data_IF_980788925017
#
_entry.id   IF_980788925017
#
_cell.length_a   1.000
_cell.length_b   1.000
_cell.length_c   1.000
_cell.angle_alpha   90.00
_cell.angle_beta   90.00
_cell.angle_gamma   90.00
#
_symmetry.space_group_name_H-M   'P 1'
#
loop_
_entity.id
_entity.type
_entity.pdbx_description
1 polymer ?
#
# COMPACT_ATOMS: atom_id res chain seq x y z
N UNK A 1 -9.49 -39.15 19.51
CA UNK A 1 -8.23 -38.38 18.92
C UNK A 1 -8.80 -37.22 19.44
N UNK A 2 -7.57 -36.59 20.41
CA UNK A 2 -8.23 -34.93 21.12
C UNK A 2 -7.79 -34.30 19.69
N UNK A 3 -8.90 -32.89 19.40
CA UNK A 3 -9.04 -31.95 18.89
C UNK A 3 -7.31 -31.40 19.13
N UNK A 4 -6.67 -30.95 17.92
CA UNK A 4 -5.42 -30.30 17.96
C UNK A 4 -5.86 -28.78 18.67
N UNK A 5 -4.86 -27.91 19.71
CA UNK A 5 -5.41 -26.72 20.01
C UNK A 5 -5.83 -25.81 19.05
N UNK A 6 -4.58 -25.59 17.52
CA UNK A 6 -5.52 -24.85 16.65
C UNK A 6 -6.47 -25.56 16.21
N UNK A 7 -7.45 -26.28 16.25
CA UNK A 7 -9.27 -26.85 15.94
C UNK A 7 -9.28 -26.12 17.04
N UNK A 8 -9.54 -25.97 18.06
CA UNK A 8 -10.02 -25.72 19.38
C UNK A 8 -10.23 -24.73 19.38
N UNK A 9 -9.20 -23.84 18.81
CA UNK A 9 -9.27 -22.85 18.32
C UNK A 9 -9.76 -21.97 17.12
N UNK A 10 -10.50 -22.62 16.78
CA UNK A 10 -10.76 -22.23 14.96
C UNK A 10 -12.58 -22.53 15.66
N UNK A 11 -13.00 -23.65 16.87
CA UNK A 11 -14.28 -23.45 16.56
C UNK A 11 -14.83 -22.41 17.80
N UNK A 12 -13.81 -22.24 18.62
CA UNK A 12 -13.99 -21.12 19.67
C UNK A 12 -13.86 -19.67 18.77
N UNK A 13 -13.28 -18.92 17.93
CA UNK A 13 -13.55 -18.65 16.93
C UNK A 13 -14.86 -18.39 15.88
N UNK A 14 -15.27 -19.43 15.71
CA UNK A 14 -16.43 -19.28 14.78
C UNK A 14 -17.76 -19.30 15.73
N UNK A 15 -17.37 -20.04 16.83
CA UNK A 15 -18.48 -19.65 18.04
C UNK A 15 -18.67 -18.15 18.53
N UNK A 16 -17.57 -17.30 18.79
CA UNK A 16 -17.80 -16.06 19.03
C UNK A 16 -18.29 -15.21 18.15
N UNK A 17 -17.85 -14.95 16.61
CA UNK A 17 -18.37 -15.22 15.49
C UNK A 17 -19.75 -15.22 15.30
N UNK A 18 -20.68 -16.03 15.28
CA UNK A 18 -21.80 -16.43 15.36
C UNK A 18 -22.66 -15.51 16.36
N UNK A 19 -21.94 -16.04 18.19
CA UNK A 19 -22.53 -14.86 18.58
C UNK A 19 -23.00 -13.56 18.40
N UNK A 20 -21.61 -12.76 17.57
CA UNK A 20 -21.85 -11.24 17.16
C UNK A 20 -22.45 -11.16 15.90
N UNK A 21 -22.75 -12.24 15.59
CA UNK A 21 -24.01 -11.62 14.14
C UNK A 21 -24.97 -11.93 14.51
N UNK A 22 -25.44 -12.46 16.01
CA UNK A 22 -26.44 -12.84 16.03
C UNK A 22 -26.94 -11.66 17.15
N UNK A 23 -26.10 -11.06 17.60
CA UNK A 23 -26.09 -9.60 18.39
C UNK A 23 -26.46 -8.24 17.34
N UNK A 24 -25.35 -8.83 16.05
CA UNK A 24 -26.18 -7.59 15.69
C UNK A 24 -27.26 -7.52 14.45
N UNK A 25 -27.85 -8.68 14.77
CA UNK A 25 -29.14 -8.96 14.31
C UNK A 25 -29.94 -8.37 14.79
N UNK A 26 -30.19 -8.35 16.17
CA UNK A 26 -30.70 -8.32 17.37
C UNK A 26 -30.66 -6.37 17.75
N UNK A 27 -30.56 -5.49 16.91
CA UNK A 27 -30.96 -3.98 16.66
C UNK A 27 -29.96 -3.43 17.13
N UNK A 28 -29.00 -3.38 17.74
CA UNK A 28 -28.36 -2.73 18.93
C UNK A 28 -27.23 -2.12 18.07
N UNK A 29 -27.65 -0.93 17.41
CA UNK A 29 -26.97 -0.14 16.61
C UNK A 29 -25.83 0.93 17.65
N UNK A 30 -26.10 1.06 18.34
CA UNK A 30 -25.51 2.06 19.84
C UNK A 30 -24.21 1.35 20.17
N UNK A 31 -24.54 -0.23 20.49
CA UNK A 31 -23.15 -0.82 21.02
C UNK A 31 -22.26 -1.21 19.97
N UNK A 32 -22.27 -1.47 18.53
CA UNK A 32 -21.55 -0.88 17.37
C UNK A 32 -20.96 0.36 16.94
N UNK A 33 -21.37 1.19 17.53
CA UNK A 33 -20.54 2.82 17.19
C UNK A 33 -19.10 2.32 19.02
N UNK A 34 -19.72 2.12 19.44
CA UNK A 34 -19.44 2.44 21.25
C UNK A 34 -18.23 1.19 20.94
N UNK A 35 -17.64 -0.03 20.56
CA UNK A 35 -16.91 -0.83 20.37
C UNK A 35 -16.23 -0.35 19.41
N UNK A 36 -16.63 0.40 17.76
CA UNK A 36 -15.36 0.83 16.86
C UNK A 36 -14.74 2.19 17.33
N UNK A 37 -15.40 2.42 18.14
CA UNK A 37 -14.74 3.84 19.04
C UNK A 37 -13.75 3.31 19.38
N UNK A 38 -13.93 2.63 20.61
CA UNK A 38 -13.37 1.33 21.86
C UNK A 38 -11.75 1.14 21.23
N UNK A 39 -12.09 0.36 19.44
CA UNK A 39 -10.97 -0.37 18.71
C UNK A 39 -10.18 0.95 18.17
N UNK A 40 -10.37 1.98 17.59
CA UNK A 40 -10.09 3.33 16.65
C UNK A 40 -8.89 3.86 18.17
N UNK A 41 -9.76 3.70 19.48
CA UNK A 41 -8.77 4.29 20.52
C UNK A 41 -7.71 3.54 20.76
N UNK A 42 -8.00 2.19 20.99
CA UNK A 42 -7.61 0.96 21.53
C UNK A 42 -5.58 0.85 20.13
N UNK A 43 -6.44 0.98 19.19
CA UNK A 43 -5.18 1.00 17.41
C UNK A 43 -4.32 2.18 17.21
N UNK A 44 -5.09 3.33 18.19
CA UNK A 44 -4.35 4.81 18.48
C UNK A 44 -4.37 5.24 17.21
N UNK A 45 -5.80 5.32 16.42
CA UNK A 45 -6.12 6.01 15.38
C UNK A 45 -6.95 7.28 16.02
N UNK A 46 -6.97 7.96 17.18
CA UNK A 46 -8.00 8.99 18.02
C UNK A 46 -7.04 9.53 18.78
N UNK A 47 -6.79 10.88 19.42
CA UNK A 47 -5.79 11.40 20.21
C UNK A 47 -6.15 11.85 21.28
N UNK A 48 -6.83 10.94 22.03
CA UNK A 48 -7.93 10.85 23.00
C UNK A 48 -8.05 10.10 24.62
N UNK A 49 -7.79 8.62 24.20
CA UNK A 49 -8.11 8.15 25.48
C UNK A 49 -7.60 6.51 25.27
N UNK A 50 -6.27 6.11 25.84
CA UNK A 50 -6.66 4.90 26.74
C UNK A 50 -6.20 3.29 25.63
N UNK A 51 -5.26 2.82 26.32
CA UNK A 51 -4.74 1.04 26.46
C UNK A 51 -4.74 0.75 25.08
N UNK A 52 -3.60 0.57 24.74
CA UNK A 52 -3.29 -0.06 23.26
C UNK A 52 -3.74 -1.38 23.01
N UNK A 53 -3.38 -2.48 21.92
CA UNK A 53 -3.29 -3.64 21.74
C UNK A 53 -1.95 -4.59 22.22
N UNK A 54 -1.18 -3.35 22.83
CA UNK A 54 0.04 -4.27 22.97
C UNK A 54 -0.35 -4.29 24.26
N UNK A 55 -0.94 -3.72 25.20
CA UNK A 55 -1.24 -4.16 26.71
C UNK A 55 -2.18 -5.72 26.83
N UNK A 56 -2.71 -5.84 25.47
CA UNK A 56 -3.59 -7.25 25.75
C UNK A 56 -2.87 -8.01 25.08
N UNK A 57 -1.91 -8.14 24.24
CA UNK A 57 -0.99 -8.71 23.65
C UNK A 57 0.11 -9.45 24.44
N UNK A 58 0.75 -8.55 25.17
CA UNK A 58 1.95 -8.50 26.03
C UNK A 58 0.71 -9.74 27.39
N UNK A 59 -0.18 -9.94 27.79
CA UNK A 59 -1.00 -10.41 28.74
C UNK A 59 -0.76 -12.34 28.26
N UNK A 60 -0.52 -12.45 26.53
CA UNK A 60 -0.52 -13.64 26.31
C UNK A 60 0.65 -13.65 25.04
N UNK A 61 1.86 -14.51 26.08
CA UNK A 61 2.82 -15.37 25.13
C UNK A 61 3.19 -16.53 26.21
N UNK A 62 3.16 -17.99 25.70
CA UNK A 62 4.17 -17.84 24.47
C UNK A 62 3.85 -19.20 23.42
N UNK A 63 3.95 -19.14 22.37
CA UNK A 63 4.86 -20.79 21.74
C UNK A 63 4.83 -20.39 20.04
N UNK A 64 6.31 -20.34 20.36
CA UNK A 64 7.03 -20.63 18.90
C UNK A 64 6.91 -19.72 17.62
N UNK A 65 7.94 -19.48 17.08
CA UNK A 65 8.04 -18.59 15.93
C UNK A 65 8.20 -20.02 14.71
N UNK A 66 7.69 -19.80 13.88
CA UNK A 66 8.25 -21.00 12.43
C UNK A 66 9.31 -19.69 11.93
N UNK A 67 10.16 -20.76 10.96
CA UNK A 67 11.31 -20.27 10.17
C UNK A 67 10.35 -20.24 8.97
N UNK A 68 10.38 -18.78 7.88
CA UNK A 68 10.11 -18.41 6.68
C UNK A 68 11.25 -18.60 5.79
N UNK A 69 11.31 -20.16 5.14
CA UNK A 69 12.15 -20.60 3.69
C UNK A 69 11.52 -20.94 2.70
N UNK A 70 11.58 -20.44 1.17
CA UNK A 70 11.07 -21.23 0.20
C UNK A 70 9.67 -20.06 -0.44
N UNK A 71 9.45 -18.99 -1.06
CA UNK A 71 8.73 -18.47 -1.73
C UNK A 71 9.46 -19.86 -2.94
N UNK A 72 7.96 -20.41 -3.64
CA UNK A 72 8.43 -21.17 -4.93
C UNK A 72 7.26 -20.24 -6.01
N UNK A 73 7.58 -19.59 -7.16
CA UNK A 73 6.69 -19.10 -7.93
C UNK A 73 6.62 -20.59 -9.36
N UNK A 74 5.17 -20.68 -9.46
CA UNK A 74 5.40 -21.52 -10.43
C UNK A 74 3.75 -21.45 -11.12
N UNK A 75 4.48 -20.88 -12.37
CA UNK A 75 3.71 -19.89 -13.80
C UNK A 75 3.30 -21.67 -14.37
N UNK A 76 1.57 -21.34 -15.10
CA UNK A 76 1.59 -22.38 -15.90
C UNK A 76 0.79 -21.21 -17.02
N UNK A 77 1.33 -21.00 -18.33
CA UNK A 77 0.62 -20.32 -19.41
C UNK A 77 0.57 -21.40 -20.25
N UNK A 78 -0.94 -21.61 -21.52
CA UNK A 78 -1.19 -21.82 -22.33
C UNK A 78 -0.68 -21.07 -23.25
N UNK A 79 0.18 -21.37 -24.18
CA UNK A 79 0.18 -20.86 -25.73
C UNK A 79 -0.51 -20.60 -26.37
N UNK A 80 -0.98 -19.65 -27.07
CA UNK A 80 -2.45 -19.48 -28.14
C UNK A 80 -1.89 -20.16 -29.00
N UNK A 81 -1.12 -20.41 -29.95
CA UNK A 81 -0.62 -20.70 -31.11
C UNK A 81 -0.53 -22.91 -30.92
N UNK A 82 -0.19 -23.29 -29.60
CA UNK A 82 0.25 -24.63 -29.43
C UNK A 82 -0.51 -24.84 -28.86
N UNK A 83 -1.49 -24.25 -28.33
CA UNK A 83 -2.71 -25.53 -27.20
C UNK A 83 -1.40 -26.52 -26.32
N UNK A 84 -0.39 -26.68 -25.93
CA UNK A 84 0.98 -27.22 -25.21
C UNK A 84 0.39 -26.37 -23.93
N UNK A 85 0.57 -26.67 -22.85
CA UNK A 85 1.06 -26.09 -21.71
C UNK A 85 2.49 -26.03 -21.12
N UNK A 86 3.05 -24.63 -21.51
CA UNK A 86 4.42 -24.53 -21.41
C UNK A 86 4.75 -24.08 -20.04
N UNK A 87 5.49 -24.44 -19.24
CA UNK A 87 5.96 -24.44 -17.83
C UNK A 87 6.87 -22.71 -18.11
N UNK A 88 6.66 -21.84 -17.68
CA UNK A 88 7.66 -20.70 -17.27
C UNK A 88 7.60 -20.60 -16.01
N UNK A 89 9.20 -20.97 -15.30
CA UNK A 89 9.63 -20.80 -13.95
C UNK A 89 9.87 -19.71 -13.55
N UNK A 90 9.74 -19.06 -13.37
CA UNK A 90 9.75 -17.25 -12.57
C UNK A 90 10.14 -17.76 -11.13
N UNK A 91 11.40 -17.41 -10.51
CA UNK A 91 12.06 -17.35 -9.08
C UNK A 91 12.30 -16.25 -8.66
N UNK A 92 11.09 -15.41 -8.09
CA UNK A 92 11.99 -14.77 -6.47
C UNK A 92 12.40 -15.28 -5.48
N UNK A 93 13.81 -15.69 -5.34
CA UNK A 93 14.59 -16.35 -4.71
C UNK A 93 15.22 -15.22 -3.85
N UNK A 94 15.35 -15.34 -2.16
CA UNK A 94 16.26 -14.35 -1.77
C UNK A 94 17.69 -14.99 -1.91
N UNK A 95 18.93 -14.58 -2.11
CA UNK A 95 20.14 -14.73 -2.19
C UNK A 95 20.80 -15.98 -1.52
N UNK A 96 19.99 -16.28 -0.24
CA UNK A 96 20.38 -17.76 0.62
C UNK A 96 19.91 -19.21 0.72
N UNK A 97 18.46 -18.88 -0.63
CA UNK A 97 17.74 -20.05 -1.00
C UNK A 97 18.59 -21.01 -2.03
N UNK A 98 18.98 -22.61 -1.91
CA UNK A 98 19.42 -23.26 -2.87
C UNK A 98 18.73 -23.46 -4.18
N UNK A 99 19.61 -22.60 -5.11
CA UNK A 99 19.16 -22.07 -6.56
C UNK A 99 19.08 -23.24 -7.17
N UNK A 100 17.67 -23.45 -7.76
CA UNK A 100 17.34 -24.48 -8.51
C UNK A 100 18.51 -24.88 -9.85
N UNK A 101 18.84 -26.74 -10.19
CA UNK A 101 19.48 -27.34 -10.02
C UNK A 101 19.73 -27.02 -11.95
N UNK A 102 18.91 -26.02 -12.80
CA UNK A 102 18.71 -26.19 -13.76
C UNK A 102 19.29 -24.18 -13.83
N UNK A 103 19.67 -23.84 -13.16
CA UNK A 103 20.03 -22.03 -13.21
C UNK A 103 21.46 -21.82 -13.77
N UNK A 104 21.83 -21.06 -14.40
CA UNK A 104 22.58 -20.61 -15.26
C UNK A 104 23.13 -19.06 -14.36
N UNK A 105 24.11 -18.89 -13.79
CA UNK A 105 24.44 -17.76 -12.82
C UNK A 105 25.39 -17.16 -13.69
N UNK A 106 25.05 -15.90 -14.42
CA UNK A 106 26.01 -15.29 -14.71
C UNK A 106 26.80 -14.22 -13.89
N UNK A 107 28.05 -14.76 -13.74
CA UNK A 107 28.83 -14.04 -12.58
C UNK A 107 29.72 -12.77 -13.00
N UNK A 108 29.32 -12.06 -13.66
CA UNK A 108 29.97 -11.49 -14.23
C UNK A 108 28.48 -10.18 -14.08
N UNK A 109 27.30 -10.00 -14.00
CA UNK A 109 26.54 -9.71 -13.79
C UNK A 109 25.32 -9.87 -13.23
N UNK A 110 25.27 -11.15 -12.32
CA UNK A 110 24.21 -11.37 -11.13
C UNK A 110 22.79 -11.66 -11.66
N UNK A 111 22.42 -12.33 -12.65
CA UNK A 111 21.47 -12.36 -13.00
C UNK A 111 21.32 -14.16 -13.04
N UNK A 112 20.22 -14.51 -13.35
CA UNK A 112 19.81 -16.22 -13.85
C UNK A 112 18.86 -16.31 -15.04
N UNK A 113 18.98 -16.89 -16.04
CA UNK A 113 18.46 -17.00 -17.45
C UNK A 113 18.11 -18.61 -16.90
N UNK A 114 16.30 -18.54 -17.15
CA UNK A 114 16.16 -19.74 -16.97
C UNK A 114 15.52 -19.84 -18.64
N UNK A 115 16.23 -20.30 -19.73
CA UNK A 115 15.79 -20.30 -20.88
C UNK A 115 15.36 -19.25 -21.51
N UNK A 116 15.53 -18.83 -22.88
CA UNK A 116 15.35 -17.70 -24.12
C UNK A 116 14.33 -16.32 -23.34
N UNK A 117 13.16 -16.92 -22.10
CA UNK A 117 12.24 -15.93 -21.82
C UNK A 117 11.92 -16.22 -20.74
N UNK A 118 13.08 -16.02 -19.76
CA UNK A 118 12.77 -16.09 -18.66
C UNK A 118 13.92 -14.98 -17.51
N UNK A 119 13.54 -13.99 -17.02
CA UNK A 119 14.90 -13.42 -16.17
C UNK A 119 14.35 -13.27 -14.95
N UNK A 120 15.33 -14.25 -13.90
CA UNK A 120 15.30 -14.21 -12.33
C UNK A 120 15.60 -12.58 -11.90
N UNK A 121 14.70 -11.44 -11.04
CA UNK A 121 15.24 -10.36 -10.95
C UNK A 121 15.68 -10.47 -9.22
N UNK A 122 17.12 -10.27 -8.82
CA UNK A 122 17.13 -10.73 -7.28
C UNK A 122 16.04 -9.27 -6.80
N UNK A 123 15.07 -9.97 -5.59
CA UNK A 123 14.09 -9.20 -5.23
C UNK A 123 14.43 -8.19 -4.25
N UNK A 124 16.18 -8.11 -3.52
CA UNK A 124 16.32 -6.49 -3.20
C UNK A 124 16.86 -5.14 -3.99
N UNK A 125 16.67 -5.86 -5.04
CA UNK A 125 17.57 -4.55 -5.55
C UNK A 125 16.02 -3.97 -6.38
N UNK A 126 14.70 -4.96 -6.66
CA UNK A 126 13.83 -4.33 -7.09
C UNK A 126 13.18 -3.48 -5.92
N UNK A 127 13.17 -3.42 -4.83
CA UNK A 127 12.52 -2.62 -3.75
C UNK A 127 13.71 -1.62 -3.87
N UNK A 128 15.12 -1.74 -3.91
CA UNK A 128 15.62 -0.54 -3.46
C UNK A 128 15.33 0.68 -4.86
N UNK A 129 15.21 -0.05 -6.37
CA UNK A 129 14.84 0.90 -7.32
C UNK A 129 13.51 1.23 -7.43
N UNK A 130 12.71 0.60 -6.77
CA UNK A 130 11.51 1.17 -6.15
C UNK A 130 10.95 1.72 -5.31
N UNK A 131 11.53 2.06 -4.63
CA UNK A 131 11.47 2.56 -3.49
C UNK A 131 12.21 4.23 -4.04
N UNK A 132 13.72 3.94 -4.67
CA UNK A 132 13.92 5.49 -5.54
C UNK A 132 13.10 6.08 -6.41
N UNK A 133 12.35 5.11 -7.04
CA UNK A 133 10.88 5.91 -7.83
C UNK A 133 10.24 6.68 -7.16
N UNK A 134 9.82 5.80 -5.69
CA UNK A 134 8.62 6.61 -4.90
C UNK A 134 9.41 8.09 -3.82
N UNK A 135 10.57 8.01 -3.94
CA UNK A 135 11.26 9.07 -3.08
C UNK A 135 11.43 10.20 -3.97
N UNK A 136 11.67 9.73 -6.10
CA UNK A 136 12.14 10.83 -6.28
C UNK A 136 10.48 11.56 -6.67
N UNK A 137 9.72 10.74 -6.82
CA UNK A 137 8.44 11.46 -7.02
C UNK A 137 7.45 12.08 -5.56
N UNK A 138 7.82 11.49 -4.12
CA UNK A 138 7.33 11.95 -2.87
C UNK A 138 8.35 13.62 -3.19
N UNK A 139 9.41 13.62 -3.56
CA UNK A 139 10.32 15.23 -3.60
C UNK A 139 10.03 15.80 -4.77
N UNK A 140 9.41 15.48 -5.44
CA UNK A 140 9.34 16.16 -7.21
C UNK A 140 7.58 16.83 -7.42
N UNK A 141 6.39 15.83 -6.43
CA UNK A 141 5.23 15.82 -6.86
C UNK A 141 4.61 16.51 -6.24
N UNK A 142 3.39 16.62 -6.44
CA UNK A 142 2.42 17.05 -5.33
C UNK A 142 2.18 16.38 -4.61
N UNK A 143 1.70 16.57 -3.07
CA UNK A 143 1.39 16.26 -2.16
C UNK A 143 -0.16 15.89 -2.08
N UNK A 144 -0.93 14.73 -2.42
CA UNK A 144 -2.44 15.61 -2.81
C UNK A 144 -3.09 15.03 -1.20
N UNK A 145 -2.36 14.82 -0.44
CA UNK A 145 -2.82 14.81 1.33
C UNK A 145 -1.98 15.83 2.22
N UNK A 146 -1.74 16.96 1.72
CA UNK A 146 -0.65 17.99 2.11
C UNK A 146 -1.23 18.01 4.44
N UNK A 147 -2.23 17.84 4.69
CA UNK A 147 -2.45 18.06 5.87
C UNK A 147 -1.91 16.53 6.93
N UNK A 148 -1.96 15.40 5.84
CA UNK A 148 -1.51 14.51 6.46
C UNK A 148 -0.21 14.43 6.58
N UNK A 149 0.46 13.99 7.73
CA UNK A 149 1.62 13.19 8.03
C UNK A 149 1.92 12.38 6.70
N UNK A 150 3.62 12.78 6.17
CA UNK A 150 4.32 11.74 4.96
C UNK A 150 3.72 12.86 3.57
N UNK A 151 4.08 11.88 2.83
CA UNK A 151 4.02 12.36 1.09
C UNK A 151 2.80 11.09 0.63
N UNK A 152 1.50 11.69 -0.25
CA UNK A 152 1.38 11.20 -1.08
C UNK A 152 1.14 11.29 -2.57
N UNK A 153 1.96 11.14 -3.86
CA UNK A 153 1.57 11.72 -4.85
C UNK A 153 1.04 11.03 -6.48
N UNK A 154 0.27 11.24 -6.88
CA UNK A 154 -0.72 10.55 -7.82
C UNK A 154 -0.18 10.89 -9.06
N UNK A 155 -0.20 9.64 -9.61
CA UNK A 155 0.19 9.67 -11.25
C UNK A 155 -1.22 8.40 -11.85
N UNK A 156 -0.81 8.83 -13.14
CA UNK A 156 -2.35 7.96 -14.30
C UNK A 156 -3.21 9.14 -13.99
N UNK A 157 -4.86 9.04 -14.05
CA UNK A 157 -5.16 9.65 -14.59
C UNK A 157 -6.23 9.97 -12.66
N UNK A 158 -7.06 11.35 -13.05
CA UNK A 158 -7.59 12.15 -12.17
C UNK A 158 -8.92 12.59 -12.76
N UNK A 159 -9.67 13.10 -11.39
CA UNK A 159 -10.86 13.86 -11.58
C UNK A 159 -11.08 15.21 -11.52
N UNK A 160 -9.90 16.17 -11.88
CA UNK A 160 -9.45 17.44 -11.48
C UNK A 160 -9.91 17.49 -10.31
N UNK A 161 -9.84 19.12 -9.69
CA UNK A 161 -10.16 19.66 -8.68
C UNK A 161 -12.18 19.34 -8.64
N UNK A 162 -12.46 19.58 -6.84
CA UNK A 162 -13.80 18.94 -6.87
C UNK A 162 -14.52 19.99 -7.44
N UNK A 163 -14.06 21.27 -7.72
CA UNK A 163 -14.82 22.34 -8.34
C UNK A 163 -15.21 21.98 -9.87
N UNK A 164 -14.30 21.62 -10.94
CA UNK A 164 -14.10 21.27 -11.91
C UNK A 164 -13.80 19.41 -12.50
N UNK A 165 -14.69 18.92 -12.62
CA UNK A 165 -14.19 17.22 -12.37
C UNK A 165 -14.28 17.00 -13.64
N UNK A 166 -12.72 16.99 -14.09
CA UNK A 166 -12.16 16.65 -15.36
C UNK A 166 -11.32 15.40 -15.55
N UNK A 167 -11.90 14.46 -16.36
CA UNK A 167 -11.12 13.58 -16.63
C UNK A 167 -9.82 13.48 -17.28
N UNK A 168 -8.46 13.94 -17.00
CA UNK A 168 -7.50 13.77 -17.64
C UNK A 168 -5.86 13.42 -17.09
N UNK A 169 -5.15 13.75 -17.48
CA UNK A 169 -3.61 12.86 -16.66
C UNK A 169 -3.03 13.98 -15.73
N UNK A 170 -2.51 13.96 -14.79
CA UNK A 170 -1.96 14.11 -13.37
C UNK A 170 -1.27 14.97 -13.48
N UNK A 171 -1.31 16.47 -13.33
CA UNK A 171 -0.17 17.20 -13.60
C UNK A 171 0.19 17.63 -12.23
N UNK A 172 1.21 16.99 -12.04
CA UNK A 172 2.14 16.94 -10.48
C UNK A 172 3.12 17.73 -10.16
N UNK A 173 4.42 17.30 -11.21
CA UNK A 173 5.41 18.38 -10.70
C UNK A 173 5.51 19.35 -10.21
N UNK A 174 5.87 19.70 -8.99
CA UNK A 174 6.04 21.10 -8.05
C UNK A 174 7.44 21.66 -8.16
N UNK A 175 8.54 20.94 -8.89
CA UNK A 175 9.46 21.30 -9.15
C UNK A 175 9.54 21.64 -10.84
N UNK A 176 10.42 22.76 -11.26
CA UNK A 176 10.99 23.09 -12.28
C UNK A 176 12.05 22.01 -12.91
N UNK A 177 11.77 21.13 -14.00
CA UNK A 177 12.58 20.01 -14.48
C UNK A 177 12.54 20.28 -15.80
N UNK A 178 13.77 19.74 -16.73
CA UNK A 178 13.75 19.88 -18.43
C UNK A 178 12.87 18.55 -18.52
N UNK A 179 12.61 18.72 -19.68
CA UNK A 179 11.32 17.79 -20.04
C UNK A 179 11.95 16.64 -20.44
N UNK A 180 13.49 15.95 -20.50
CA UNK A 180 13.62 14.84 -20.55
C UNK A 180 13.97 14.36 -19.37
N UNK A 181 14.06 15.06 -18.24
CA UNK A 181 14.04 14.79 -16.60
C UNK A 181 12.68 13.88 -16.43
N UNK A 182 12.03 15.07 -16.60
CA UNK A 182 10.45 14.62 -16.81
C UNK A 182 9.95 13.28 -17.67
N UNK A 183 10.08 13.07 -18.55
CA UNK A 183 9.72 12.04 -19.53
C UNK A 183 10.20 10.95 -18.74
N UNK A 184 11.51 10.82 -18.15
CA UNK A 184 12.34 9.61 -18.07
C UNK A 184 12.10 9.17 -16.28
N UNK A 185 11.20 10.20 -15.22
CA UNK A 185 10.98 9.89 -14.00
C UNK A 185 8.96 9.45 -14.38
N UNK A 186 8.85 10.25 -15.57
CA UNK A 186 7.39 9.37 -15.70
C UNK A 186 7.06 7.75 -16.09
N UNK A 187 8.50 7.45 -16.66
CA UNK A 187 8.75 6.16 -17.63
C UNK A 187 8.71 5.30 -16.17
N UNK A 188 9.67 5.61 -14.88
CA UNK A 188 9.87 5.21 -14.07
C UNK A 188 8.81 4.70 -13.36
N UNK A 189 7.69 5.67 -12.95
CA UNK A 189 6.61 5.44 -12.26
C UNK A 189 5.78 4.67 -13.34
N UNK A 190 5.53 4.35 -14.59
CA UNK A 190 5.03 3.97 -15.32
C UNK A 190 5.43 2.23 -15.15
N UNK A 191 6.28 2.38 -15.43
CA UNK A 191 7.25 0.61 -15.18
C UNK A 191 6.91 0.29 -13.65
N UNK A 192 7.17 1.44 -12.36
CA UNK A 192 7.11 0.86 -11.09
C UNK A 192 5.68 0.58 -10.62
N UNK A 193 4.44 1.01 -11.21
CA UNK A 193 3.16 0.87 -11.51
C UNK A 193 2.80 -0.43 -12.09
N UNK A 194 3.58 -0.86 -13.51
CA UNK A 194 3.14 -1.64 -13.83
C UNK A 194 3.92 -3.54 -13.35
N UNK A 195 5.15 -3.32 -13.00
CA UNK A 195 5.49 -4.54 -11.89
C UNK A 195 4.58 -4.18 -10.88
N UNK A 196 4.01 -3.46 -10.05
CA UNK A 196 3.69 -3.47 -8.92
C UNK A 196 2.08 -4.51 -9.52
N UNK A 197 1.61 -3.69 -10.63
CA UNK A 197 0.58 -4.75 -10.86
C UNK A 197 0.50 -6.25 -11.38
N UNK A 198 1.86 -6.41 -12.19
CA UNK A 198 2.08 -7.85 -12.11
C UNK A 198 2.38 -8.80 -10.98
N UNK A 199 3.26 -7.80 -9.84
CA UNK A 199 3.09 -8.86 -8.87
C UNK A 199 1.71 -8.80 -8.34
N UNK A 200 0.99 -7.90 -8.13
CA UNK A 200 -0.71 -8.11 -7.80
C UNK A 200 -1.30 -9.50 -8.12
N UNK A 201 -1.23 -9.54 -9.85
CA UNK A 201 -1.86 -10.55 -10.52
C UNK A 201 -1.34 -11.74 -10.24
N UNK A 202 0.24 -11.78 -9.65
CA UNK A 202 0.84 -13.69 -9.58
C UNK A 202 0.68 -13.32 -7.83
N UNK A 203 0.59 -13.17 -7.02
CA UNK A 203 0.37 -13.30 -5.64
C UNK A 203 -0.94 -13.24 -5.18
N UNK A 204 -1.89 -12.60 -5.51
CA UNK A 204 -3.08 -12.72 -5.26
C UNK A 204 -4.30 -13.37 -5.66
N UNK A 205 -5.25 -13.97 -4.66
CA UNK A 205 -5.87 -14.98 -5.07
C UNK A 205 -6.86 -14.58 -6.05
N UNK A 206 -6.80 -15.73 -7.20
CA UNK A 206 -7.15 -15.37 -8.89
C UNK A 206 -8.81 -15.34 -8.65
N UNK A 207 -9.46 -15.23 -7.43
CA UNK A 207 -11.19 -15.15 -7.65
C UNK A 207 -10.90 -13.57 -7.07
N UNK A 208 -9.90 -12.92 -6.30
CA UNK A 208 -9.95 -11.40 -6.11
C UNK A 208 -9.24 -10.66 -7.52
N UNK A 209 -8.57 -11.22 -7.97
CA UNK A 209 -8.53 -10.15 -9.32
C UNK A 209 -8.81 -10.56 -10.47
N UNK A 210 -9.84 -11.53 -10.49
CA UNK A 210 -10.72 -11.87 -12.12
C UNK A 210 -12.02 -10.25 -11.39
N UNK A 211 -12.11 -10.50 -9.97
CA UNK A 211 -13.31 -9.06 -9.93
C UNK A 211 -12.76 -7.95 -10.35
N UNK A 212 -11.53 -7.67 -10.20
CA UNK A 212 -10.90 -6.27 -10.41
C UNK A 212 -11.05 -6.10 -12.04
N UNK A 213 -10.26 -7.04 -12.76
CA UNK A 213 -9.97 -7.68 -14.46
C UNK A 213 -11.80 -7.44 -14.81
N UNK A 214 -12.84 -7.90 -14.16
CA UNK A 214 -13.98 -7.65 -14.44
C UNK A 214 -14.48 -6.07 -14.43
N UNK A 215 -13.99 -5.44 -13.19
CA UNK A 215 -14.27 -3.78 -12.86
C UNK A 215 -14.16 -3.29 -14.17
N UNK A 216 -12.49 -3.71 -14.30
CA UNK A 216 -11.60 -2.83 -15.25
C UNK A 216 -12.58 -2.63 -16.38
N UNK A 217 -12.26 -4.21 -17.49
CA UNK A 217 -13.07 -4.44 -18.67
C UNK A 217 -14.62 -3.49 -18.77
N UNK A 218 -15.26 -3.32 -18.06
CA UNK A 218 -16.44 -3.18 -17.61
C UNK A 218 -16.44 -1.56 -17.90
N UNK A 219 -15.67 -0.88 -17.08
CA UNK A 219 -14.89 0.33 -17.11
C UNK A 219 -14.62 1.05 -18.78
N UNK A 220 -13.47 0.17 -19.05
CA UNK A 220 -12.59 0.38 -20.12
C UNK A 220 -12.43 1.97 -19.94
N UNK A 221 -11.71 1.96 -18.68
CA UNK A 221 -10.88 3.04 -18.49
C UNK A 221 -9.07 3.08 -19.21
N UNK A 222 -9.03 3.83 -19.69
CA UNK A 222 -7.36 3.53 -20.00
C UNK A 222 -6.54 2.89 -19.31
N UNK A 223 -5.49 2.51 -20.45
CA UNK A 223 -4.14 1.99 -18.57
C UNK A 223 -3.20 3.15 -18.70
N UNK A 224 -2.68 3.07 -17.76
CA UNK A 224 -1.54 3.63 -17.31
C UNK A 224 -0.88 4.57 -18.04
N UNK A 225 -0.67 6.33 -18.06
CA UNK A 225 -0.24 6.91 -18.81
C UNK A 225 -0.28 8.10 -18.05
N UNK A 226 0.92 9.07 -18.44
CA UNK A 226 1.40 10.02 -17.78
C UNK A 226 1.62 11.38 -18.41
N UNK A 227 1.75 12.67 -18.06
CA UNK A 227 1.68 13.49 -18.87
C UNK A 227 2.75 13.69 -19.87
N UNK A 228 3.57 13.46 -19.49
CA UNK A 228 4.92 13.55 -20.84
C UNK A 228 5.13 11.97 -21.62
N UNK A 229 4.44 10.88 -21.09
CA UNK A 229 4.53 9.39 -21.62
C UNK A 229 3.23 9.18 -22.33
N UNK A 230 2.91 9.39 -23.04
CA UNK A 230 1.56 8.81 -23.96
C UNK A 230 1.12 7.57 -23.98
N UNK A 231 -0.48 7.20 -23.27
CA UNK A 231 -0.57 5.90 -23.38
C UNK A 231 0.21 5.03 -24.33
N UNK A 232 -0.29 3.63 -24.02
CA UNK A 232 0.41 2.11 -24.43
C UNK A 232 0.56 1.17 -24.10
N UNK A 233 1.17 0.22 -24.78
CA UNK A 233 1.53 -1.10 -24.41
C UNK A 233 3.29 -0.86 -23.75
N UNK A 234 3.49 -1.61 -23.02
CA UNK A 234 4.95 -1.70 -22.66
C UNK A 234 5.27 -0.58 -21.76
N UNK A 235 6.22 -1.24 -20.93
CA UNK A 235 7.20 -0.23 -19.72
C UNK A 235 8.20 -1.38 -20.03
N UNK A 236 9.36 -0.42 -19.61
CA UNK A 236 11.17 -0.88 -19.06
C UNK A 236 11.43 0.14 -18.12
N UNK A 237 12.31 -0.92 -17.40
CA UNK A 237 13.12 -0.60 -16.23
C UNK A 237 14.23 -0.91 -16.15
N UNK A 238 14.95 0.55 -15.71
CA UNK A 238 16.42 0.63 -16.14
C UNK A 238 17.35 0.40 -14.31
N UNK A 239 17.59 -0.55 -14.57
CA UNK A 239 18.31 -1.59 -13.42
C UNK A 239 19.68 -1.81 -13.22
N UNK A 240 20.26 -1.67 -12.37
CA UNK A 240 21.60 -1.41 -12.14
C UNK A 240 22.63 -1.04 -13.53
N UNK A 241 22.06 -0.17 -14.02
CA UNK A 241 22.63 0.28 -15.54
C UNK A 241 22.07 -0.97 -16.81
N UNK A 242 21.51 -1.77 -16.65
CA UNK A 242 21.01 -2.51 -17.45
C UNK A 242 19.57 -2.48 -18.04
N UNK A 243 18.57 -1.89 -19.02
CA UNK A 243 17.20 -1.88 -19.60
C UNK A 243 16.31 -3.35 -19.73
N UNK A 244 15.68 -3.30 -18.82
CA UNK A 244 14.81 -4.63 -18.95
C UNK A 244 13.64 -4.16 -19.45
N UNK A 245 12.89 -4.86 -21.04
CA UNK A 245 12.25 -3.95 -21.85
C UNK A 245 10.63 -5.03 -21.72
N UNK A 246 9.64 -4.71 -21.88
CA UNK A 246 8.59 -5.79 -21.35
C UNK A 246 7.66 -5.04 -22.53
N UNK A 247 7.83 -4.94 -23.50
CA UNK A 247 7.34 -3.89 -24.87
C UNK A 247 5.84 -4.49 -25.35
N UNK A 248 5.23 -5.96 -24.76
CA UNK A 248 3.71 -6.46 -24.84
C UNK A 248 3.53 -6.61 -23.94
N UNK A 249 3.41 -6.10 -22.74
CA UNK A 249 2.88 -6.02 -21.29
C UNK A 249 1.93 -4.92 -21.32
N UNK A 250 1.31 -5.15 -20.75
CA UNK A 250 0.11 -4.19 -20.09
C UNK A 250 0.24 -3.35 -19.37
N UNK A 251 0.05 -1.93 -19.34
CA UNK A 251 0.51 -1.63 -18.11
C UNK A 251 -0.53 -1.68 -17.03
N UNK A 252 -0.08 -0.81 -15.85
CA UNK A 252 -1.28 -0.66 -14.60
C UNK A 252 -2.31 -0.49 -15.66
N UNK A 253 -3.31 -0.72 -13.78
CA UNK A 253 -4.58 0.60 -14.00
C UNK A 253 -4.58 1.82 -14.37
N UNK A 254 -5.59 2.82 -14.32
CA UNK A 254 -5.83 4.17 -14.70
C UNK A 254 -4.70 5.04 -13.77
N UNK A 255 -4.95 4.22 -12.30
CA UNK A 255 -4.37 5.21 -10.95
C UNK A 255 -3.42 4.83 -10.56
N UNK A 256 -2.68 5.37 -9.88
CA UNK A 256 -1.58 4.90 -9.06
C UNK A 256 -1.05 6.17 -8.52
N UNK A 257 -0.98 5.63 -6.88
CA UNK A 257 -0.65 6.01 -5.46
C UNK A 257 0.55 5.91 -5.24
N UNK A 258 2.20 6.81 -4.94
CA UNK A 258 3.17 6.44 -4.19
C UNK A 258 2.68 7.21 -2.44
N UNK A 259 3.30 6.65 -1.79
CA UNK A 259 3.21 7.12 -0.74
C UNK A 259 4.67 6.94 -0.05
N UNK A 260 5.24 8.09 0.33
CA UNK A 260 6.02 7.67 1.66
C UNK A 260 5.35 8.42 2.86
N UNK A 261 6.12 7.79 4.04
CA UNK A 261 5.95 8.01 5.35
C UNK A 261 4.46 8.36 6.12
N UNK A 262 3.30 7.98 5.13
CA UNK A 262 1.83 8.60 5.24
C UNK A 262 1.68 7.79 6.27
N UNK A 263 0.64 8.70 7.55
CA UNK A 263 -0.41 8.22 8.40
C UNK A 263 -1.25 9.36 8.16
N UNK A 264 -2.46 8.41 7.92
CA UNK A 264 -3.78 8.60 7.94
C UNK A 264 -4.67 8.28 9.11
N UNK A 265 -5.78 8.98 9.34
CA UNK A 265 -6.56 8.49 10.42
C UNK A 265 -7.95 7.63 9.86
N UNK A 266 -8.10 6.92 10.95
CA UNK A 266 -9.49 5.74 9.64
C UNK A 266 -10.64 6.83 8.61
N UNK A 267 -10.63 6.47 7.98
CA UNK A 267 -11.82 6.55 6.68
C UNK A 267 -11.89 5.32 6.08
N UNK A 268 -12.90 6.39 4.78
CA UNK A 268 -13.41 5.30 3.70
C UNK A 268 -13.02 5.99 2.83
N UNK A 269 -12.70 5.11 1.54
CA UNK A 269 -13.15 5.63 0.52
C UNK A 269 -14.21 4.91 -0.56
N UNK A 270 -14.62 5.97 -1.46
CA UNK A 270 -15.54 5.69 -2.39
C UNK A 270 -14.92 5.11 -3.90
N UNK A 271 -15.05 3.58 -4.06
CA UNK A 271 -14.13 3.30 -4.99
C UNK A 271 -14.98 2.13 -5.86
N UNK A 272 -14.96 2.23 -7.08
CA UNK A 272 -15.93 1.28 -8.37
C UNK A 272 -15.41 -0.17 -7.96
N UNK A 273 -14.09 -0.13 -7.93
CA UNK A 273 -13.56 -1.73 -7.34
C UNK A 273 -13.64 -2.65 -5.89
N UNK A 274 -13.75 -3.69 -5.87
CA UNK A 274 -14.47 -3.73 -4.78
C UNK A 274 -13.05 -4.13 -3.58
N UNK A 275 -11.64 -4.20 -4.43
CA UNK A 275 -10.52 -3.77 -3.94
C UNK A 275 -9.64 -2.90 -3.99
N UNK A 276 -9.21 -2.14 -2.90
CA UNK A 276 -7.57 -1.47 -2.87
C UNK A 276 -6.60 -2.77 -3.16
N UNK A 277 -4.81 -2.05 -3.71
CA UNK A 277 -4.09 -3.17 -3.96
C UNK A 277 -2.99 -2.10 -3.30
N UNK A 278 -2.45 -2.20 -2.34
CA UNK A 278 -0.85 -1.95 -1.93
C UNK A 278 -0.31 -3.04 -1.41
N UNK A 279 1.22 -2.34 -1.49
CA UNK A 279 2.59 -3.28 -1.85
C UNK A 279 3.73 -2.13 -0.76
N UNK A 280 4.09 -2.82 -0.49
CA UNK A 280 5.12 -2.30 1.05
C UNK A 280 6.30 -2.71 0.29
N UNK A 281 7.20 -1.22 -0.14
CA UNK A 281 8.29 -2.01 -1.00
C UNK A 281 9.35 -1.55 -0.41
N UNK A 282 9.48 -0.24 1.10
CA UNK A 282 10.33 -0.36 1.38
C UNK A 282 9.77 0.38 3.15
N UNK A 283 11.31 -0.23 4.53
CA UNK A 283 10.24 -0.24 6.00
C UNK A 283 11.55 0.09 6.52
N UNK A 284 11.84 0.98 7.14
CA UNK A 284 12.47 0.75 8.48
C UNK A 284 11.85 1.44 9.82
N UNK A 285 12.56 1.21 10.99
CA UNK A 285 12.16 1.73 11.99
C UNK A 285 13.56 2.15 12.63
N UNK A 286 13.12 3.37 12.82
CA UNK A 286 14.20 4.00 13.80
C UNK A 286 14.42 3.31 15.05
N UNK A 287 15.82 3.11 16.02
CA UNK A 287 15.64 2.59 16.99
C UNK A 287 14.93 2.98 18.41
N UNK A 288 14.28 2.95 19.01
CA UNK A 288 13.42 4.24 20.09
C UNK A 288 15.14 4.96 20.68
N UNK A 289 14.37 6.37 20.45
CA UNK A 289 15.54 7.45 20.99
C UNK A 289 15.94 6.52 22.12
N UNK A 290 17.22 6.10 22.49
CA UNK A 290 17.82 6.61 24.07
C UNK A 290 16.84 7.18 25.11
N UNK A 291 15.68 6.43 25.77
CA UNK A 291 15.52 7.47 26.48
C UNK A 291 16.63 8.16 27.27
N UNK A 292 16.90 9.38 27.16
CA UNK A 292 17.33 10.44 28.02
C UNK A 292 16.94 10.60 29.14
N UNK A 293 17.15 9.66 29.94
CA UNK A 293 17.18 8.97 31.09
C UNK A 293 17.03 10.37 31.90
N UNK A 294 15.82 10.76 32.20
CA UNK A 294 15.42 12.10 32.33
C UNK A 294 16.67 12.45 33.47
N UNK A 295 17.04 12.77 33.69
CA UNK A 295 18.04 13.06 34.75
C UNK A 295 16.60 14.16 35.25
N UNK A 296 15.66 13.66 36.28
CA UNK A 296 14.81 14.70 36.80
C UNK A 296 15.60 15.85 37.75
N UNK A 297 15.32 17.04 37.23
CA UNK A 297 16.19 18.21 38.26
C UNK A 297 15.40 18.18 39.59
N UNK A 298 16.32 17.51 40.57
CA UNK A 298 15.03 17.70 41.99
C UNK A 298 15.09 19.67 41.93
N UNK A 299 14.27 19.42 41.76
CA UNK A 299 13.32 20.64 41.45
C UNK A 299 12.91 20.98 43.42
N UNK A 300 13.90 21.53 43.92
CA UNK A 300 14.02 22.45 45.11
C UNK A 300 12.76 23.24 44.95
N UNK A 301 12.02 23.28 46.37
CA UNK A 301 9.95 23.68 45.89
C UNK A 301 10.25 25.32 45.81
N UNK A 302 9.56 25.87 45.07
CA UNK A 302 9.00 27.15 45.38
C UNK A 302 7.29 26.64 44.77
N UNK A 303 6.43 27.17 45.74
CA UNK A 303 5.32 26.67 45.64
C UNK A 303 4.65 28.13 45.67
N UNK A 304 4.56 28.66 44.20
CA UNK A 304 3.48 29.98 44.26
C UNK A 304 1.87 29.51 43.73
N UNK A 305 1.29 29.98 44.53
CA UNK A 305 -0.54 29.72 44.56
C UNK A 305 -1.22 30.68 43.65
N UNK A 306 -0.96 30.14 41.83
CA UNK A 306 -1.70 30.36 40.87
C UNK A 306 -1.96 29.46 40.45
N UNK A 307 -3.31 28.02 40.50
CA UNK A 307 -3.73 27.27 39.28
C UNK A 307 -5.24 28.26 38.91
N UNK A 308 -4.98 28.73 37.96
CA UNK A 308 -5.71 28.76 36.63
C UNK A 308 -5.88 27.77 34.98
N UNK A 309 -6.41 27.34 34.88
CA UNK A 309 -6.51 26.40 33.75
C UNK A 309 -5.60 25.94 33.00
N UNK A 310 -4.71 24.88 33.54
CA UNK A 310 -3.91 23.64 33.03
C UNK A 310 -4.86 22.97 32.10
N UNK A 311 -4.90 22.54 31.11
CA UNK A 311 -5.51 22.01 29.80
C UNK A 311 -5.33 20.11 30.42
N UNK A 312 -6.15 19.20 30.44
CA UNK A 312 -5.74 18.06 30.95
C UNK A 312 -4.35 17.34 30.36
N UNK A 313 -3.66 17.37 31.42
CA UNK A 313 -2.54 16.94 30.82
C UNK A 313 -2.40 15.63 30.02
N UNK A 314 -2.15 15.40 28.89
CA UNK A 314 -1.96 14.66 27.99
C UNK A 314 -1.50 13.05 28.81
N UNK A 315 -1.76 12.43 29.32
CA UNK A 315 -1.26 10.91 30.12
C UNK A 315 -0.83 10.35 29.12
N UNK A 316 0.36 10.19 29.54
CA UNK A 316 1.81 9.36 28.53
C UNK A 316 1.22 8.27 28.21
N UNK A 317 1.09 8.43 26.89
CA UNK A 317 0.53 7.37 26.04
C UNK A 317 1.56 5.97 26.21
N UNK A 318 0.85 5.05 26.09
CA UNK A 318 1.96 3.60 25.82
C UNK A 318 3.30 3.72 25.18
N UNK A 319 4.27 3.03 25.65
CA UNK A 319 5.78 3.30 24.82
C UNK A 319 5.42 3.25 23.27
N UNK A 320 6.09 3.63 23.15
CA UNK A 320 5.95 3.32 21.32
C UNK A 320 6.39 2.08 20.75
N UNK A 321 5.29 1.29 20.10
CA UNK A 321 5.15 0.03 19.53
C UNK A 321 6.81 -0.27 19.20
N UNK A 322 7.43 -1.22 19.67
CA UNK A 322 8.87 -2.13 19.45
C UNK A 322 9.11 -2.28 17.68
N UNK A 323 7.71 -2.55 17.25
CA UNK A 323 7.48 -3.08 15.70
C UNK A 323 7.53 -1.48 15.08
N UNK A 324 7.48 -0.26 15.75
CA UNK A 324 7.42 1.17 14.65
C UNK A 324 5.76 1.01 14.89
N UNK A 325 5.39 2.16 14.37
CA UNK A 325 4.17 2.38 13.19
C UNK A 325 3.68 2.28 12.20
N UNK A 326 3.09 3.08 11.56
CA UNK A 326 2.45 2.76 10.17
C UNK A 326 1.96 1.96 9.73
N UNK A 327 1.45 1.11 10.14
CA UNK A 327 0.40 -0.12 10.15
C UNK A 327 -1.06 -0.32 9.79
N UNK A 328 -1.34 -0.76 8.43
CA UNK A 328 -2.38 -1.04 7.84
C UNK A 328 -3.49 -1.00 9.57
N UNK A 329 -4.50 -0.39 9.34
CA UNK A 329 -6.11 -1.28 10.27
C UNK A 329 -7.10 -0.95 9.07
N UNK A 330 -7.28 -1.91 8.96
CA UNK A 330 -9.65 -2.22 9.20
C UNK A 330 -9.84 -2.43 10.50
N UNK A 331 -10.02 -1.18 10.68
CA UNK A 331 -11.26 -0.89 11.94
C UNK A 331 -12.35 -2.12 11.91
N UNK A 332 -13.55 -1.95 10.94
CA UNK A 332 -14.85 -2.47 10.58
C UNK A 332 -14.03 -4.28 10.65
N UNK A 333 -13.40 -4.95 9.92
CA UNK A 333 -12.60 -6.39 10.63
C UNK A 333 -11.69 -6.53 11.76
N UNK A 334 -11.50 -5.34 12.59
CA UNK A 334 -10.60 -5.14 13.62
C UNK A 334 -9.61 -6.35 13.86
N UNK A 335 -8.68 -5.65 12.39
CA UNK A 335 -7.45 -6.06 11.75
C UNK A 335 -6.26 -5.09 12.05
N UNK A 336 -4.91 -5.27 12.72
CA UNK A 336 -3.76 -4.65 12.25
C UNK A 336 -2.83 -5.65 11.16
N UNK A 337 -2.86 -4.80 10.61
CA UNK A 337 -1.67 -5.94 9.30
C UNK A 337 0.02 -5.08 9.49
N UNK A 338 0.78 -5.76 10.22
CA UNK A 338 2.28 -5.17 10.79
C UNK A 338 3.21 -5.31 9.56
N UNK A 339 3.37 -3.82 8.91
CA UNK A 339 3.85 -3.66 7.48
C UNK A 339 5.55 -4.28 7.63
N UNK A 340 5.79 -4.95 6.83
CA UNK A 340 7.17 -5.43 6.42
C UNK A 340 7.27 -4.79 5.09
N UNK A 341 8.90 -5.20 4.35
CA UNK A 341 9.06 -4.47 3.01
C UNK A 341 8.48 -6.23 2.67
N UNK A 342 7.79 -6.30 1.02
CA UNK A 342 6.91 -7.22 0.77
C UNK A 342 6.00 -7.58 0.72
N UNK A 343 5.56 -6.97 1.98
CA UNK A 343 3.67 -6.85 2.53
C UNK A 343 3.10 -6.29 1.08
N UNK A 344 2.37 -7.49 0.77
CA UNK A 344 0.88 -7.11 -0.42
C UNK A 344 -0.34 -7.29 0.29
N UNK A 345 -1.17 -6.00 0.05
CA UNK A 345 -2.26 -5.98 0.81
C UNK A 345 -3.20 -5.73 -0.23
N UNK A 346 -4.65 -6.61 -0.54
CA UNK A 346 -5.57 -6.16 -0.91
C UNK A 346 -6.97 -5.73 0.36
N UNK A 347 -7.60 -4.98 0.24
CA UNK A 347 -8.36 -4.60 1.05
C UNK A 347 -9.79 -3.85 0.71
N UNK A 348 -10.89 -3.84 1.54
CA UNK A 348 -11.74 -2.83 0.76
C UNK A 348 -12.05 -1.46 0.94
N UNK A 349 -12.04 -0.81 0.57
CA UNK A 349 -11.95 0.82 0.81
C UNK A 349 -13.09 0.76 1.31
N UNK A 350 -14.02 0.67 1.17
CA UNK A 350 -15.29 1.28 1.67
C UNK A 350 -15.37 0.56 3.07
N UNK A 351 -14.67 -0.21 3.63
CA UNK A 351 -14.74 -0.14 4.67
C UNK A 351 -13.96 0.86 5.77
N UNK A 352 -13.95 0.73 7.13
CA UNK A 352 -13.34 1.79 7.87
C UNK A 352 -11.51 1.57 8.09
N UNK A 353 -10.96 2.15 7.56
CA UNK A 353 -9.59 1.97 7.62
C UNK A 353 -8.80 2.95 7.58
N UNK A 354 -7.43 2.87 7.92
CA UNK A 354 -6.12 3.83 8.17
C UNK A 354 -4.58 3.21 8.26
N UNK A 355 -3.58 4.06 8.50
CA UNK A 355 -2.59 3.34 9.17
C UNK A 355 -2.38 4.21 10.74
N UNK A 356 -1.57 3.41 12.09
CA UNK A 356 -1.21 4.33 12.52
C UNK A 356 -0.29 4.80 12.57
N UNK A 357 -0.12 5.68 13.93
CA UNK A 357 0.99 6.85 13.77
C UNK A 357 2.00 6.33 13.44
N UNK A 358 3.57 6.82 13.28
CA UNK A 358 4.49 6.40 12.34
C UNK A 358 5.42 5.91 13.16
N UNK A 359 5.48 6.73 14.90
CA UNK A 359 6.06 5.67 15.64
C UNK A 359 7.88 5.23 15.54
N UNK A 360 8.62 6.49 14.94
CA UNK A 360 9.97 6.53 14.04
C UNK A 360 9.66 4.97 12.90
N UNK A 361 8.25 4.94 12.63
CA UNK A 361 9.18 3.52 10.90
C UNK A 361 8.87 5.00 10.19
N UNK A 362 9.36 4.53 9.09
CA UNK A 362 9.52 5.02 7.81
C UNK A 362 9.24 4.34 6.63
N UNK A 363 8.14 4.46 5.95
CA UNK A 363 7.73 3.29 5.47
C UNK A 363 7.39 3.77 3.45
N UNK A 364 7.24 3.19 2.37
CA UNK A 364 7.14 3.20 1.08
C UNK A 364 6.44 2.33 0.45
N UNK A 365 4.75 2.72 -0.17
CA UNK A 365 4.32 1.67 -0.43
C UNK A 365 3.88 2.45 -2.32
N UNK A 366 3.56 1.23 -2.75
CA UNK A 366 2.81 1.45 -4.28
C UNK A 366 1.62 0.99 -4.02
N UNK A 367 0.94 1.83 -4.47
CA UNK A 367 -0.76 1.39 -4.47
C UNK A 367 -1.67 1.61 -5.22
N UNK A 368 -2.61 0.37 -6.21
CA UNK A 368 -3.38 1.05 -7.24
C UNK A 368 -4.84 1.11 -6.30
N UNK A 369 -5.60 2.18 -7.16
CA UNK A 369 -6.69 3.28 -6.55
C UNK A 369 -7.77 2.76 -7.96
N UNK A 370 -9.05 2.45 -7.56
CA UNK A 370 -9.85 2.27 -8.22
C UNK A 370 -11.03 3.76 -7.90
N UNK A 371 -10.96 4.82 -8.12
CA UNK A 371 -11.85 6.08 -7.63
C UNK A 371 -13.11 5.90 -8.16
N UNK A 372 -14.09 6.17 -7.82
CA UNK A 372 -15.24 6.29 -8.20
C UNK A 372 -15.52 7.67 -9.24
N UNK A 373 -14.57 8.26 -8.26
CA UNK A 373 -14.73 10.25 -8.98
C UNK A 373 -13.99 9.97 -10.64
N UNK A 374 -12.66 9.17 -10.35
CA UNK A 374 -12.22 9.63 -11.34
C UNK A 374 -13.23 8.67 -12.90
N UNK A 375 -13.99 7.18 -12.51
CA UNK A 375 -14.85 6.88 -13.13
C UNK A 375 -15.89 7.63 -13.69
N UNK A 376 -16.78 8.14 -12.72
CA UNK A 376 -17.59 9.40 -13.20
C UNK A 376 -17.25 10.38 -14.00
N UNK A 377 -15.87 11.03 -13.66
CA UNK A 377 -15.25 12.13 -14.93
C UNK A 377 -14.83 11.21 -15.91
N UNK A 378 -14.48 10.18 -16.42
CA UNK A 378 -14.28 9.36 -17.44
C UNK A 378 -15.79 9.31 -18.47
N UNK A 379 -16.88 8.52 -17.88
CA UNK A 379 -18.25 8.32 -18.27
C UNK A 379 -18.31 9.50 -18.75
N UNK A 380 -18.33 10.90 -17.85
CA UNK A 380 -18.80 12.54 -18.76
C UNK A 380 -17.89 12.21 -19.80
N UNK A 381 -16.69 12.29 -20.03
CA UNK A 381 -15.66 12.48 -20.69
C UNK A 381 -16.26 11.57 -22.05
N UNK A 382 -16.50 10.49 -22.13
CA UNK A 382 -17.49 9.50 -23.53
C UNK A 382 -18.45 10.20 -23.42
N UNK A 383 -19.20 11.02 -23.07
CA UNK A 383 -20.26 11.49 -23.22
C UNK A 383 -19.92 12.57 -24.24
N UNK A 384 -19.05 13.03 -24.47
CA UNK A 384 -18.47 14.72 -25.40
C UNK A 384 -19.18 15.94 -24.64
N UNK A 385 -19.32 15.81 -23.30
CA UNK A 385 -19.78 16.57 -22.21
C UNK A 385 -18.08 17.38 -22.30
N UNK A 386 -17.83 18.71 -22.93
CA UNK A 386 -16.29 19.16 -22.44
C UNK A 386 -16.04 19.50 -21.57
N UNK A 387 -15.79 18.88 -20.58
CA UNK A 387 -15.17 19.08 -19.05
C UNK A 387 -14.04 20.42 -19.57
N UNK A 388 -14.55 21.71 -19.13
CA UNK A 388 -13.54 22.75 -19.39
C UNK A 388 -13.08 22.70 -17.86
N UNK A 389 -11.59 23.41 -18.64
CA UNK A 389 -10.25 23.16 -17.22
C UNK A 389 -10.07 24.94 -16.72
N UNK A 390 -11.57 24.37 -15.61
CA UNK A 390 -10.92 25.94 -14.56
C UNK A 390 -9.88 26.20 -14.41
N UNK A 391 -9.16 27.09 -14.12
CA UNK A 391 -7.91 27.15 -13.62
C UNK A 391 -7.73 27.05 -12.23
N UNK A 392 -6.72 26.01 -12.12
CA UNK A 392 -6.43 24.91 -11.05
C UNK A 392 -6.83 23.50 -11.13
N UNK A 393 -7.61 22.89 -12.20
CA UNK A 393 -7.56 21.78 -12.89
C UNK A 393 -6.35 22.19 -13.75
N UNK A 394 -5.28 20.42 -13.69
CA UNK A 394 -4.11 20.41 -14.24
C UNK A 394 -4.80 20.86 -15.60
N UNK A 395 -4.23 22.03 -16.22
CA UNK A 395 -4.70 22.68 -17.60
C UNK A 395 -4.21 21.37 -18.84
N UNK A 396 -5.07 20.61 -19.08
CA UNK A 396 -5.36 20.09 -20.29
C UNK A 396 -5.58 21.24 -21.49
N UNK A 397 -4.98 21.50 -22.56
CA UNK A 397 -4.55 22.31 -23.51
C UNK A 397 -3.12 22.86 -23.28
N UNK A 398 -2.25 22.28 -24.22
CA UNK A 398 -2.82 22.46 -25.61
C UNK A 398 -2.62 20.92 -26.09
#
# INVERSE_FOLDING_TARGET
MADSPISAAFKDLRQRLQVAKQQAQAGSTLASHREKQKFVDMVGLNKQYGKSIHDILASQQEDSVGSPHNPRILWRYRHPETSVPVRHRQVLTDARSRIAEDAIINAENGYETVGAESVIILACDVYTWLSGVIETASSERRNVRPNHPGVMTQAGYNAGPRHARIFGLVKSYTKVLDSATMVQHDEDVISAMSLTWSVCRSFLPTNLISKIDGYLENVRMPTMATRNVEPGLGYWLTFQGKELVFPNFERGPSEFIMSQDCSVSAHRDDWFAEFCLSWTVDRKVDPPEPTQAAAVPAMAGVTTRQQSRQSPQAVSLDPDPVSGGANFVDVTLKVKVEMSVGTLIAFRPKNLHGTTHLCGAHTRAATIYFSSRIKAAFEKAQQGLLVESHAGAGKGGE
#
